data_IF_987265904628
#
_entry.id   IF_987265904628
#
_cell.length_a   1.000
_cell.length_b   1.000
_cell.length_c   1.000
_cell.angle_alpha   90.00
_cell.angle_beta   90.00
_cell.angle_gamma   90.00
#
_symmetry.space_group_name_H-M   'P 1'
#
loop_
_entity.id
_entity.type
_entity.pdbx_description
1 polymer ?
#
# COMPACT_ATOMS: atom_id res chain seq x y z
N UNK A 1 -12.89 -5.01 -11.55
CA UNK A 1 -11.82 -3.81 -11.43
C UNK A 1 -11.05 -5.06 -10.99
N UNK A 2 -9.59 -4.74 -10.95
CA UNK A 2 -8.19 -5.80 -10.64
C UNK A 2 -7.91 -4.67 -9.58
N UNK A 3 -6.95 -5.22 -8.42
CA UNK A 3 -5.78 -4.76 -8.04
C UNK A 3 -4.27 -5.20 -8.65
N UNK A 4 -3.47 -4.21 -8.12
CA UNK A 4 -1.77 -4.65 -8.58
C UNK A 4 -1.24 -4.08 -7.34
N UNK A 5 -0.44 -5.42 -6.55
CA UNK A 5 0.07 -5.52 -5.42
C UNK A 5 1.78 -5.08 -5.60
N UNK A 6 2.52 -4.31 -5.45
CA UNK A 6 3.62 -3.75 -5.54
C UNK A 6 4.51 -4.78 -4.33
N UNK A 7 5.41 -5.94 -5.29
CA UNK A 7 5.98 -6.50 -4.19
C UNK A 7 7.57 -7.19 -4.78
N UNK A 8 7.85 -5.82 -5.55
CA UNK A 8 9.28 -5.69 -6.01
C UNK A 8 10.90 -5.53 -4.58
N UNK A 9 10.11 -4.88 -3.83
CA UNK A 9 10.92 -4.39 -2.91
C UNK A 9 11.83 -4.96 -1.89
N UNK A 10 13.35 -4.86 -2.21
CA UNK A 10 14.23 -5.31 -1.23
C UNK A 10 14.59 -4.38 0.10
N UNK A 11 14.25 -4.93 1.32
CA UNK A 11 14.01 -4.77 2.53
C UNK A 11 15.37 -5.03 3.49
N UNK A 12 16.72 -4.37 3.51
CA UNK A 12 17.55 -4.81 5.07
C UNK A 12 17.07 -4.66 5.95
N UNK A 13 16.55 -3.94 6.41
CA UNK A 13 15.93 -3.51 7.97
C UNK A 13 15.10 -4.50 7.99
N UNK A 14 14.61 -5.71 7.82
CA UNK A 14 13.96 -6.83 8.71
C UNK A 14 14.58 -8.05 8.59
N UNK A 15 16.36 -8.18 8.39
CA UNK A 15 16.91 -8.79 8.24
C UNK A 15 17.00 -9.12 10.28
N UNK A 16 17.29 -10.81 10.44
CA UNK A 16 17.35 -11.76 9.07
C UNK A 16 16.09 -12.30 8.76
N UNK A 17 15.25 -11.90 9.22
CA UNK A 17 14.01 -12.31 8.56
C UNK A 17 13.42 -12.66 7.14
N UNK A 18 14.34 -10.93 6.62
CA UNK A 18 14.31 -10.76 4.97
C UNK A 18 15.41 -11.86 4.22
N UNK A 19 16.11 -12.71 5.07
CA UNK A 19 17.37 -13.42 4.03
C UNK A 19 16.97 -14.95 3.43
N UNK A 20 15.71 -15.20 3.70
CA UNK A 20 15.22 -16.51 3.75
C UNK A 20 14.23 -16.90 3.00
N UNK A 21 13.29 -15.13 3.18
CA UNK A 21 11.99 -14.88 2.48
C UNK A 21 12.09 -13.22 2.26
N UNK A 22 11.14 -13.22 0.96
CA UNK A 22 10.62 -11.71 0.25
C UNK A 22 9.94 -10.80 1.37
N UNK A 23 9.52 -10.12 1.20
CA UNK A 23 9.18 -9.02 2.88
C UNK A 23 7.23 -9.78 2.93
N UNK A 24 7.04 -9.80 1.20
CA UNK A 24 5.61 -9.96 1.78
C UNK A 24 5.08 -11.16 2.31
N UNK A 25 6.23 -12.16 2.37
CA UNK A 25 5.84 -13.41 3.27
C UNK A 25 6.33 -13.64 4.28
N UNK A 26 6.24 -12.34 5.19
CA UNK A 26 6.77 -12.12 6.22
C UNK A 26 5.51 -12.47 7.40
N UNK A 27 5.50 -13.18 8.25
CA UNK A 27 4.10 -13.74 9.16
C UNK A 27 3.75 -12.82 9.95
N UNK A 28 2.70 -12.60 10.06
CA UNK A 28 2.21 -11.40 11.11
C UNK A 28 0.73 -11.72 11.59
N UNK A 29 0.43 -12.27 12.68
CA UNK A 29 -0.42 -13.04 13.38
C UNK A 29 -0.51 -14.58 12.54
N UNK A 30 0.49 -14.91 12.83
CA UNK A 30 0.43 -16.12 12.05
C UNK A 30 0.40 -16.25 10.72
N UNK A 31 0.40 -15.43 9.54
CA UNK A 31 -0.03 -15.73 8.15
C UNK A 31 0.67 -14.39 7.45
N UNK A 32 1.06 -14.93 6.30
CA UNK A 32 2.30 -13.83 5.73
C UNK A 32 1.38 -12.09 5.08
N UNK A 33 2.03 -10.99 5.19
CA UNK A 33 1.34 -9.89 5.20
C UNK A 33 0.45 -10.01 3.50
N UNK A 34 1.07 -10.79 2.46
CA UNK A 34 0.28 -10.74 1.19
C UNK A 34 -0.61 -11.39 0.99
N UNK A 35 -1.15 -12.53 2.21
CA UNK A 35 -2.14 -12.97 2.34
C UNK A 35 -3.24 -12.53 2.89
N UNK A 36 -3.03 -11.68 3.84
CA UNK A 36 -3.94 -10.62 4.40
C UNK A 36 -4.48 -9.30 3.48
N UNK A 37 -3.30 -9.06 2.53
CA UNK A 37 -3.98 -8.00 1.73
C UNK A 37 -4.69 -8.83 0.57
N UNK A 38 -4.62 -10.13 0.19
CA UNK A 38 -5.26 -10.71 -0.50
C UNK A 38 -6.84 -11.27 -0.35
N UNK A 39 -7.14 -11.49 1.22
CA UNK A 39 -8.35 -11.39 1.42
C UNK A 39 -8.58 -10.26 1.82
N UNK A 40 -8.53 -9.50 2.48
CA UNK A 40 -8.70 -8.38 2.66
C UNK A 40 -9.70 -7.73 1.09
N UNK A 41 -8.51 -7.75 -0.13
CA UNK A 41 -9.41 -7.29 -1.35
C UNK A 41 -10.57 -8.59 -1.68
N UNK A 42 -10.47 -9.69 -1.51
CA UNK A 42 -11.90 -11.02 -2.02
C UNK A 42 -12.68 -10.33 -1.01
N UNK A 43 -12.50 -9.40 0.21
CA UNK A 43 -13.54 -9.27 1.42
C UNK A 43 -14.53 -8.20 0.23
N UNK A 44 -14.19 -7.70 -0.51
CA UNK A 44 -14.42 -6.43 -1.50
C UNK A 44 -14.61 -6.98 -2.74
N UNK A 45 -14.49 -8.34 -3.01
CA UNK A 45 -15.58 -8.89 -3.86
C UNK A 45 -14.52 -8.38 -5.47
N UNK A 46 -12.76 -8.23 -4.61
CA UNK A 46 -11.80 -7.89 -6.04
C UNK A 46 -10.80 -9.38 -6.01
N UNK A 47 -11.38 -10.16 -6.53
CA UNK A 47 -11.05 -11.25 -7.10
C UNK A 47 -9.88 -11.76 -8.28
N UNK A 48 -9.24 -10.65 -8.74
CA UNK A 48 -8.54 -10.62 -10.09
C UNK A 48 -7.01 -9.84 -8.80
N UNK A 49 -5.88 -10.42 -9.02
CA UNK A 49 -4.90 -9.51 -8.33
C UNK A 49 -3.61 -9.99 -9.39
N UNK A 50 -3.05 -9.19 -9.03
CA UNK A 50 -2.09 -9.04 -10.14
C UNK A 50 -0.76 -9.25 -9.13
N UNK A 51 0.17 -9.69 -8.84
CA UNK A 51 1.51 -9.43 -8.15
C UNK A 51 2.76 -8.78 -8.75
N UNK A 52 3.27 -7.87 -8.74
CA UNK A 52 4.25 -7.32 -9.46
C UNK A 52 5.55 -7.93 -8.40
N UNK A 53 6.48 -8.72 -9.26
CA UNK A 53 6.85 -9.37 -8.02
C UNK A 53 8.85 -9.10 -8.60
N UNK A 54 9.64 -8.87 -7.89
CA UNK A 54 11.21 -9.09 -8.72
C UNK A 54 11.78 -9.91 -7.80
N UNK A 55 12.41 -9.35 -6.11
CA UNK A 55 13.05 -9.97 -5.68
C UNK A 55 12.71 -11.14 -4.82
N UNK A 56 13.20 -12.25 -4.81
CA UNK A 56 12.95 -13.69 -4.81
C UNK A 56 11.19 -14.31 -5.03
N UNK A 57 11.07 -13.81 -5.91
CA UNK A 57 9.61 -14.32 -6.87
C UNK A 57 9.16 -15.80 -7.08
N UNK A 58 10.31 -16.19 -6.94
CA UNK A 58 10.23 -17.93 -7.24
C UNK A 58 9.00 -18.28 -5.30
N UNK A 59 9.58 -17.67 -4.82
CA UNK A 59 9.24 -18.13 -3.00
C UNK A 59 7.95 -17.66 -3.38
N UNK A 60 7.44 -15.97 -3.80
CA UNK A 60 5.99 -15.71 -3.58
C UNK A 60 4.79 -16.55 -4.78
N UNK A 61 5.62 -17.36 -5.50
CA UNK A 61 4.70 -17.77 -6.36
C UNK A 61 4.65 -19.52 -6.02
N UNK A 62 5.71 -19.75 -5.45
CA UNK A 62 5.26 -20.93 -5.24
C UNK A 62 4.50 -20.87 -3.62
N UNK A 63 4.51 -20.06 -3.13
CA UNK A 63 3.72 -19.43 -1.95
C UNK A 63 2.17 -19.71 -2.23
N UNK A 64 1.67 -18.64 -3.14
CA UNK A 64 0.61 -18.25 -3.54
C UNK A 64 -0.12 -19.01 -4.41
N UNK A 65 0.82 -19.30 -5.69
CA UNK A 65 -0.27 -20.31 -6.82
C UNK A 65 -0.57 -19.74 -7.81
N UNK A 66 -1.60 -19.96 -8.24
CA UNK A 66 -3.10 -19.85 -8.77
C UNK A 66 -3.58 -18.83 -8.31
N UNK A 67 -3.87 -18.82 -6.90
CA UNK A 67 -4.56 -17.68 -5.75
C UNK A 67 -5.68 -18.39 -5.64
N UNK A 68 -6.07 -19.94 -6.91
CA UNK A 68 -7.39 -20.35 -5.84
C UNK A 68 -7.83 -20.99 -4.80
N UNK A 69 -7.01 -21.01 -3.79
CA UNK A 69 -7.20 -21.50 -2.15
C UNK A 69 -7.72 -19.97 -1.81
N UNK A 70 -7.30 -19.24 -2.21
CA UNK A 70 -8.18 -17.56 -1.55
C UNK A 70 -9.04 -17.28 -2.17
N UNK A 71 -9.57 -18.02 -3.01
CA UNK A 71 -10.65 -17.76 -3.99
C UNK A 71 -10.52 -16.72 -4.70
N UNK A 72 -9.46 -15.78 -5.78
CA UNK A 72 -8.69 -14.90 -5.98
C UNK A 72 -8.07 -16.02 -7.39
N UNK A 73 -7.90 -15.05 -8.36
CA UNK A 73 -7.24 -15.31 -9.70
C UNK A 73 -5.67 -14.42 -9.64
N UNK A 74 -4.50 -14.82 -9.23
CA UNK A 74 -3.68 -14.27 -9.37
C UNK A 74 -2.46 -14.48 -10.71
N UNK A 75 -2.36 -13.64 -11.28
CA UNK A 75 -1.44 -13.03 -12.16
C UNK A 75 -0.07 -12.58 -11.83
N UNK A 76 1.11 -12.89 -12.34
CA UNK A 76 2.64 -11.91 -11.71
C UNK A 76 2.95 -11.25 -13.26
N UNK A 77 3.34 -10.17 -12.65
CA UNK A 77 4.37 -9.76 -13.61
C UNK A 77 6.14 -9.90 -12.76
N UNK A 78 7.13 -9.69 -13.89
CA UNK A 78 7.89 -10.27 -13.39
C UNK A 78 9.21 -9.00 -13.87
N UNK A 79 9.70 -8.48 -12.54
CA UNK A 79 10.60 -7.30 -12.98
C UNK A 79 12.16 -7.96 -12.71
N UNK A 80 12.91 -7.99 -14.18
CA UNK A 80 14.38 -8.89 -13.79
C UNK A 80 15.59 -7.81 -13.23
N UNK A 81 14.67 -6.63 -13.29
CA UNK A 81 15.35 -5.32 -13.01
C UNK A 81 15.10 -4.47 -11.82
N UNK A 82 14.75 -3.91 -10.85
CA UNK A 82 14.34 -3.00 -10.21
C UNK A 82 14.05 -1.74 -10.38
N UNK A 83 12.37 -2.22 -11.15
CA UNK A 83 11.63 -0.61 -11.76
C UNK A 83 11.73 0.86 -11.13
N UNK A 84 11.35 0.20 -9.73
CA UNK A 84 10.57 1.38 -8.46
C UNK A 84 9.10 1.36 -8.72
N UNK A 85 8.22 2.18 -8.32
CA UNK A 85 6.58 1.77 -8.04
C UNK A 85 6.10 2.34 -9.31
N UNK A 86 6.70 3.25 -9.93
CA UNK A 86 5.51 3.81 -11.01
C UNK A 86 6.36 2.99 -12.18
N UNK A 87 7.17 2.45 -12.61
CA UNK A 87 8.11 1.43 -13.55
C UNK A 87 7.24 0.03 -13.74
N UNK A 88 6.95 -0.59 -12.06
CA UNK A 88 6.43 -1.89 -11.78
C UNK A 88 4.88 -1.41 -12.38
N UNK A 89 4.40 -0.30 -11.97
CA UNK A 89 2.53 -0.70 -12.53
C UNK A 89 2.76 0.00 -13.89
N UNK A 90 3.93 0.49 -14.20
CA UNK A 90 3.55 0.77 -16.17
C UNK A 90 3.84 -0.77 -16.83
N UNK A 91 5.10 -1.75 -15.96
CA UNK A 91 5.18 -2.68 -16.76
C UNK A 91 3.60 -3.80 -16.56
N UNK A 92 3.02 -3.50 -15.83
CA UNK A 92 1.67 -4.11 -15.51
C UNK A 92 0.41 -2.97 -16.97
N UNK A 93 0.41 -2.63 -17.70
CA UNK A 93 -0.11 -2.20 -18.60
C UNK A 93 -0.86 -2.65 -19.33
N UNK A 94 -0.13 -3.96 -20.34
CA UNK A 94 -1.36 -4.77 -20.48
C UNK A 94 -2.13 -5.68 -20.60
N UNK A 95 -2.06 -5.60 -18.55
CA UNK A 95 -3.05 -6.64 -18.05
C UNK A 95 -4.38 -5.44 -17.46
N UNK A 96 -4.00 -3.95 -17.16
CA UNK A 96 -4.17 -3.26 -16.26
C UNK A 96 -5.03 -2.40 -17.55
N UNK A 97 -5.01 -1.71 -18.46
CA UNK A 97 -5.36 -0.66 -19.09
C UNK A 97 -7.09 -1.13 -20.27
N UNK A 98 -7.18 -2.14 -20.06
CA UNK A 98 -8.57 -2.29 -19.88
C UNK A 98 -9.52 -2.33 -18.99
N UNK A 99 -9.37 -1.93 -17.63
CA UNK A 99 -9.82 -1.29 -16.59
C UNK A 99 -10.40 -0.22 -16.81
N UNK A 100 -11.22 0.56 -16.48
CA UNK A 100 -11.81 2.06 -16.42
C UNK A 100 -11.00 2.66 -15.44
N UNK A 101 -10.74 1.86 -14.27
CA UNK A 101 -9.87 2.00 -12.78
C UNK A 101 -9.23 0.68 -12.56
N UNK A 102 -8.25 0.44 -11.56
CA UNK A 102 -7.77 -0.20 -11.08
C UNK A 102 -7.05 0.16 -9.58
N UNK A 103 -7.02 -0.75 -8.56
CA UNK A 103 -6.11 -0.58 -7.48
C UNK A 103 -4.87 -1.12 -7.43
N UNK A 104 -3.88 -0.23 -6.77
CA UNK A 104 -2.62 -0.28 -6.01
C UNK A 104 -2.21 -0.49 -4.90
N UNK A 105 -1.55 -1.50 -4.48
CA UNK A 105 -1.48 -1.47 -3.62
C UNK A 105 0.35 -1.77 -2.59
N UNK A 106 1.08 -1.20 -1.97
CA UNK A 106 1.69 -1.54 -1.20
C UNK A 106 1.65 -2.65 -0.31
N UNK A 107 3.02 -3.35 -1.25
CA UNK A 107 3.10 -4.84 -0.13
C UNK A 107 3.73 -5.16 1.27
N UNK A 108 3.48 -4.10 1.90
CA UNK A 108 3.99 -3.79 2.79
C UNK A 108 3.43 -3.59 4.05
N UNK A 109 1.67 -3.22 3.59
CA UNK A 109 0.44 -2.31 4.46
C UNK A 109 0.00 -3.71 4.99
N UNK A 110 -0.63 -3.30 6.21
CA UNK A 110 -1.73 -3.89 6.52
C UNK A 110 -3.05 -2.44 7.35
N UNK A 111 -3.85 -2.85 6.71
CA UNK A 111 -5.33 -1.88 6.78
C UNK A 111 -6.47 -2.32 6.76
N UNK A 112 -7.46 -2.03 7.47
CA UNK A 112 -9.02 -2.25 7.28
C UNK A 112 -9.63 -0.79 6.78
N UNK A 113 -9.01 0.12 5.67
CA UNK A 113 -9.55 0.90 5.01
C UNK A 113 -10.62 0.11 4.19
N UNK A 114 -11.99 1.42 3.88
CA UNK A 114 -13.34 0.74 3.26
C UNK A 114 -12.85 1.38 1.80
N UNK A 115 -12.68 -0.06 0.98
CA UNK A 115 -12.44 0.23 -0.55
C UNK A 115 -13.56 1.00 -1.19
N UNK A 116 -14.49 0.48 -0.37
CA UNK A 116 -16.06 0.96 -1.41
C UNK A 116 -16.04 2.99 -1.35
N UNK A 117 -15.74 2.92 -0.24
CA UNK A 117 -15.86 4.34 0.30
C UNK A 117 -14.31 4.78 -0.77
N UNK A 118 -13.51 4.37 -1.09
CA UNK A 118 -12.05 4.87 -1.71
C UNK A 118 -12.58 4.79 -3.22
N UNK A 119 -13.50 4.23 -4.00
CA UNK A 119 -13.95 3.88 -5.04
C UNK A 119 -14.85 4.87 -5.46
N UNK A 120 -16.09 5.12 -4.65
CA UNK A 120 -16.98 6.27 -4.45
C UNK A 120 -16.46 7.55 -4.30
N UNK A 121 -15.51 7.81 -3.25
CA UNK A 121 -15.11 9.59 -3.40
C UNK A 121 -13.91 9.49 -4.87
N UNK A 122 -13.40 8.67 -5.11
CA UNK A 122 -12.65 8.80 -6.33
C UNK A 122 -13.50 9.14 -7.91
N UNK A 123 -14.65 8.69 -7.62
CA UNK A 123 -15.77 8.53 -8.95
C UNK A 123 -16.28 10.04 -9.07
N UNK A 124 -16.28 10.22 -7.69
CA UNK A 124 -17.43 11.83 -7.87
C UNK A 124 -16.50 13.08 -8.88
N UNK A 125 -15.29 12.56 -9.46
CA UNK A 125 -14.52 13.52 -10.49
C UNK A 125 -13.57 13.00 -11.17
N UNK A 126 -14.28 13.00 -12.53
CA UNK A 126 -13.68 12.33 -13.75
C UNK A 126 -12.79 12.91 -14.26
N UNK A 127 -12.15 14.32 -14.19
CA UNK A 127 -10.51 14.50 -14.06
C UNK A 127 -9.80 14.33 -13.74
N UNK A 128 -9.46 13.40 -12.20
CA UNK A 128 -9.14 12.79 -11.44
C UNK A 128 -8.48 11.61 -11.86
N UNK A 129 -7.27 11.76 -12.29
CA UNK A 129 -6.52 10.63 -12.49
C UNK A 129 -6.23 9.06 -11.51
N UNK A 130 -5.79 9.30 -10.85
CA UNK A 130 -5.60 8.69 -9.33
C UNK A 130 -5.96 9.09 -8.09
N UNK A 131 -6.37 8.59 -7.10
CA UNK A 131 -6.63 9.03 -5.78
C UNK A 131 -6.04 8.12 -4.98
N UNK A 132 -5.74 8.92 -3.88
CA UNK A 132 -4.75 8.33 -3.02
C UNK A 132 -5.52 8.47 -1.35
N UNK A 133 -5.29 7.09 -0.66
CA UNK A 133 -6.03 6.89 0.46
C UNK A 133 -4.58 7.58 1.23
N UNK A 134 -5.04 8.48 2.37
CA UNK A 134 -4.02 9.32 3.29
C UNK A 134 -4.98 8.88 4.54
N UNK A 135 -3.47 9.37 5.76
CA UNK A 135 -3.88 8.35 7.17
C UNK A 135 -3.07 9.57 7.90
N UNK A 136 -3.89 10.35 9.14
CA UNK A 136 -2.84 11.16 9.53
C UNK A 136 -2.11 10.89 10.35
N UNK A 137 -0.57 11.71 10.23
CA UNK A 137 0.41 11.54 10.56
C UNK A 137 0.63 10.89 12.01
N UNK A 138 1.19 10.00 12.52
CA UNK A 138 1.40 9.47 13.90
C UNK A 138 2.93 9.50 14.18
N UNK A 139 3.05 10.70 14.78
CA UNK A 139 5.02 11.16 14.89
C UNK A 139 5.54 9.60 15.85
N UNK A 140 6.09 9.93 15.43
CA UNK A 140 7.55 8.46 15.63
C UNK A 140 7.98 8.79 16.89
N UNK A 141 7.99 10.06 17.28
CA UNK A 141 8.92 10.93 18.46
C UNK A 141 7.51 11.30 19.59
N UNK A 142 8.48 11.90 20.61
CA UNK A 142 7.48 13.03 21.41
C UNK A 142 7.34 14.78 20.45
N UNK A 143 6.43 15.20 20.81
CA UNK A 143 6.36 16.48 20.27
C UNK A 143 6.55 17.53 21.52
N UNK A 144 7.64 18.40 21.11
CA UNK A 144 7.48 19.61 22.41
C UNK A 144 7.30 21.05 21.63
N UNK A 145 6.33 21.81 22.49
CA UNK A 145 5.87 23.10 22.60
C UNK A 145 7.12 23.83 23.50
N UNK A 146 7.47 24.94 23.04
CA UNK A 146 8.77 25.57 23.71
C UNK A 146 8.14 27.00 23.81
N UNK A 147 8.93 28.12 24.63
CA UNK A 147 8.42 29.32 24.86
C UNK A 147 9.85 30.17 23.99
N UNK A 148 9.79 31.51 23.81
CA UNK A 148 11.14 32.51 23.70
C UNK A 148 12.32 32.17 24.56
N UNK A 149 11.92 31.59 25.45
CA UNK A 149 12.98 31.42 26.31
C UNK A 149 13.19 30.21 26.71
N UNK A 150 12.86 29.07 25.55
CA UNK A 150 13.64 27.68 25.30
C UNK A 150 12.94 27.11 26.29
N UNK A 151 11.91 27.60 27.50
CA UNK A 151 11.40 26.57 28.26
C UNK A 151 10.00 25.59 27.51
N UNK A 152 10.12 24.51 28.14
CA UNK A 152 9.34 23.21 27.28
C UNK A 152 7.78 23.79 28.28
N UNK A 153 6.69 23.82 27.14
CA UNK A 153 5.72 24.79 27.96
C UNK A 153 4.66 23.32 27.46
N UNK A 154 5.08 22.34 26.92
CA UNK A 154 3.94 21.00 26.20
C UNK A 154 5.64 20.03 26.21
N UNK A 155 4.82 18.71 26.50
CA UNK A 155 5.29 17.49 25.89
C UNK A 155 4.49 16.59 25.84
N UNK A 156 4.11 16.23 24.68
CA UNK A 156 2.96 15.23 23.89
C UNK A 156 3.97 13.82 23.31
N UNK A 157 3.84 12.81 23.84
CA UNK A 157 4.87 11.46 23.21
C UNK A 157 3.54 10.86 21.96
N UNK A 158 4.67 10.74 20.86
CA UNK A 158 3.89 10.01 19.64
C UNK A 158 2.54 10.24 19.38
N UNK A 159 2.41 11.68 19.20
CA UNK A 159 0.73 12.08 19.38
C UNK A 159 0.51 11.62 17.36
N UNK A 160 -0.83 11.84 17.62
CA UNK A 160 -1.30 11.80 15.99
C UNK A 160 -1.59 13.39 15.56
N UNK A 161 -0.81 13.94 14.71
CA UNK A 161 -1.21 14.70 14.09
C UNK A 161 -1.75 14.90 12.92
N UNK A 162 -3.49 15.11 13.18
CA UNK A 162 -4.67 15.58 12.06
C UNK A 162 -4.28 16.63 11.52
N UNK A 163 -3.28 17.28 11.23
CA UNK A 163 -3.10 18.19 10.68
C UNK A 163 -2.57 17.96 9.04
N UNK A 164 -0.94 16.86 9.33
CA UNK A 164 -0.73 16.59 8.57
C UNK A 164 -0.90 14.62 7.98
N UNK A 165 -1.62 14.69 7.00
CA UNK A 165 -1.88 13.67 5.80
C UNK A 165 -0.84 12.57 5.53
N UNK A 166 -0.41 11.68 5.51
CA UNK A 166 0.66 10.39 4.73
C UNK A 166 -0.10 9.89 4.24
N UNK A 167 0.72 9.90 2.98
CA UNK A 167 0.21 8.18 1.78
C UNK A 167 0.61 7.06 2.69
N UNK A 168 -0.75 6.46 2.38
CA UNK A 168 -1.00 4.71 3.05
C UNK A 168 -1.17 3.97 2.49
N UNK A 169 -0.22 4.17 1.00
CA UNK A 169 0.10 3.19 -0.05
C UNK A 169 -1.18 2.57 -0.40
N UNK A 170 -2.42 3.15 -0.48
CA UNK A 170 -3.39 1.95 -1.08
C UNK A 170 -4.01 2.87 -1.95
N UNK A 171 -3.95 3.01 -3.52
CA UNK A 171 -4.11 3.64 -4.53
C UNK A 171 -5.24 3.40 -4.98
N UNK A 172 -6.41 4.16 -6.00
CA UNK A 172 -7.12 3.71 -7.20
C UNK A 172 -6.54 4.48 -8.33
N UNK A 173 -6.41 4.17 -9.26
CA UNK A 173 -5.76 4.76 -10.56
C UNK A 173 -6.97 4.66 -11.85
N UNK A 174 -7.26 5.42 -12.68
CA UNK A 174 -7.33 4.97 -14.07
C UNK A 174 -6.59 4.49 -15.29
N UNK A 175 -6.99 4.07 -16.39
CA UNK A 175 -5.84 3.62 -17.26
C UNK A 175 -5.04 4.77 -18.19
N UNK A 176 -5.84 5.85 -17.73
CA UNK A 176 -5.06 7.23 -18.35
C UNK A 176 -3.85 7.96 -17.62
N UNK A 177 -3.43 6.98 -16.44
CA UNK A 177 -2.27 7.14 -15.52
C UNK A 177 -1.02 6.60 -16.30
N UNK A 178 -1.36 5.36 -17.30
CA UNK A 178 -0.03 4.74 -17.98
C UNK A 178 0.50 6.12 -18.63
N UNK A 179 0.37 7.20 -19.44
CA UNK A 179 1.52 8.13 -19.78
C UNK A 179 1.97 8.82 -19.13
N UNK A 180 1.71 9.14 -17.53
CA UNK A 180 2.49 9.33 -16.64
C UNK A 180 3.49 9.00 -15.91
N UNK A 181 3.47 7.16 -16.35
CA UNK A 181 4.02 6.29 -15.64
C UNK A 181 5.76 6.29 -16.17
N UNK A 182 6.55 6.38 -16.08
CA UNK A 182 7.84 6.27 -16.02
C UNK A 182 8.24 4.72 -16.34
N UNK A 183 9.59 4.72 -16.84
CA UNK A 183 9.95 3.35 -17.61
C UNK A 183 10.62 2.75 -16.04
N UNK A 184 11.23 3.51 -15.36
CA UNK A 184 12.07 3.59 -14.52
C UNK A 184 11.87 4.49 -13.70
N UNK A 185 11.86 4.39 -12.17
CA UNK A 185 11.41 5.18 -10.63
C UNK A 185 10.14 5.35 -10.13
N UNK A 186 10.28 5.65 -9.05
CA UNK A 186 9.21 6.08 -8.06
C UNK A 186 8.01 6.63 -8.50
N UNK A 187 6.57 6.43 -8.46
CA UNK A 187 5.54 7.14 -8.52
C UNK A 187 5.55 8.19 -7.78
N UNK A 188 6.06 7.63 -6.70
CA UNK A 188 6.06 9.15 -5.60
C UNK A 188 6.64 10.44 -5.94
N UNK A 189 7.70 10.16 -6.56
CA UNK A 189 8.98 11.26 -6.80
C UNK A 189 8.07 11.82 -8.29
N UNK A 190 7.52 11.16 -9.63
CA UNK A 190 7.47 11.25 -10.74
C UNK A 190 6.56 11.83 -11.51
N UNK A 191 5.59 10.81 -10.96
CA UNK A 191 4.11 10.75 -11.29
C UNK A 191 3.55 11.79 -10.08
N UNK A 192 2.85 11.51 -9.05
CA UNK A 192 1.97 11.92 -8.35
C UNK A 192 2.44 13.35 -8.11
N UNK A 193 3.84 14.18 -7.80
CA UNK A 193 4.23 15.37 -8.07
C UNK A 193 3.57 16.04 -9.22
N UNK A 194 3.50 15.88 -10.67
CA UNK A 194 2.75 15.95 -11.52
C UNK A 194 1.54 16.26 -11.95
N UNK A 195 0.52 15.09 -11.63
CA UNK A 195 -0.95 14.53 -11.10
C UNK A 195 -1.22 15.68 -10.64
N UNK A 196 -0.55 16.00 -9.57
CA UNK A 196 -1.19 17.46 -8.19
C UNK A 196 -0.97 18.68 -8.65
N UNK A 197 0.26 19.04 -9.35
CA UNK A 197 0.36 19.94 -10.24
C UNK A 197 -0.89 20.35 -11.24
N UNK A 198 -1.07 19.51 -11.71
CA UNK A 198 -2.59 19.53 -13.37
C UNK A 198 -4.24 18.94 -12.47
N UNK A 199 -4.11 19.39 -11.44
CA UNK A 199 -5.23 18.95 -10.28
C UNK A 199 -5.69 17.73 -10.91
N UNK A 200 -4.81 16.85 -10.84
CA UNK A 200 -5.54 15.10 -11.64
C UNK A 200 -5.31 14.08 -10.37
N UNK A 201 -5.13 14.42 -9.21
CA UNK A 201 -4.61 13.77 -7.92
C UNK A 201 -5.32 14.05 -6.87
N UNK A 202 -6.01 13.26 -6.33
CA UNK A 202 -7.20 13.54 -5.00
C UNK A 202 -6.46 12.83 -3.92
N UNK A 203 -6.93 13.08 -2.47
CA UNK A 203 -6.78 12.48 -1.59
C UNK A 203 -8.13 12.23 -1.06
N UNK A 204 -7.90 10.88 -0.32
CA UNK A 204 -9.27 10.34 0.53
C UNK A 204 -8.76 10.26 1.42
N UNK A 205 -9.13 10.74 2.58
CA UNK A 205 -8.74 10.90 3.84
C UNK A 205 -9.74 9.38 4.58
N UNK A 206 -8.76 8.98 5.32
CA UNK A 206 -9.45 7.68 6.33
C UNK A 206 -8.90 8.06 7.61
N UNK A 207 -9.45 8.74 8.61
CA UNK A 207 -8.95 8.97 9.91
C UNK A 207 -9.31 7.95 10.72
N UNK A 208 -10.44 7.09 10.89
CA UNK A 208 -10.37 6.28 11.61
C UNK A 208 -10.48 4.83 11.23
N UNK A 209 -9.76 4.73 10.64
CA UNK A 209 -8.84 3.23 10.36
C UNK A 209 -7.51 2.69 10.87
N UNK A 210 -7.58 1.21 11.07
CA UNK A 210 -6.39 0.31 11.00
C UNK A 210 -5.34 0.52 9.81
N UNK A 211 -4.11 1.01 10.08
CA UNK A 211 -2.65 1.39 9.52
C UNK A 211 -1.56 1.00 9.95
N UNK A 212 -0.87 -0.31 9.03
CA UNK A 212 0.09 0.11 9.25
C UNK A 212 1.37 -0.31 8.46
N UNK A 213 2.26 0.37 8.02
CA UNK A 213 3.54 -0.11 7.71
C UNK A 213 4.21 -1.22 8.23
N UNK A 214 4.94 -2.32 7.56
CA UNK A 214 5.58 -3.32 8.47
C UNK A 214 7.46 -2.80 7.92
N UNK A 215 8.10 -1.96 8.27
CA UNK A 215 8.82 -1.79 8.15
C UNK A 215 10.23 -2.22 9.34
N UNK A 216 9.57 -2.62 10.82
CA UNK A 216 10.75 -2.96 11.44
C UNK A 216 9.62 -4.16 12.16
N UNK A 217 10.84 -4.79 13.32
CA UNK A 217 10.32 -5.78 14.35
C UNK A 217 9.51 -5.62 15.44
N UNK A 218 9.59 -4.39 15.61
CA UNK A 218 7.86 -3.89 16.46
C UNK A 218 6.77 -3.73 15.44
N UNK A 219 6.94 -3.48 14.63
CA UNK A 219 5.53 -3.38 13.49
C UNK A 219 5.02 -5.28 13.28
N UNK A 220 5.90 -5.99 13.78
CA UNK A 220 5.61 -7.32 13.10
C UNK A 220 4.85 -7.48 14.75
N UNK A 221 5.26 -7.08 15.49
CA UNK A 221 5.13 -7.72 17.20
C UNK A 221 3.25 -6.90 17.48
N UNK A 222 3.38 -5.65 16.85
CA UNK A 222 2.34 -4.49 17.21
C UNK A 222 1.27 -5.11 16.28
N UNK A 223 1.62 -5.56 15.14
CA UNK A 223 0.46 -5.80 14.23
C UNK A 223 0.29 -6.85 14.45
N UNK A 224 1.02 -7.93 14.87
CA UNK A 224 0.56 -9.60 15.13
C UNK A 224 -0.77 -9.81 16.13
N UNK A 225 -0.61 -8.65 17.67
CA UNK A 225 -1.34 -8.64 18.58
C UNK A 225 -2.99 -7.96 18.08
N UNK A 226 -3.03 -6.87 16.78
CA UNK A 226 -4.04 -6.37 16.60
C UNK A 226 -4.60 -7.51 15.56
N UNK A 227 -4.07 -7.99 14.48
CA UNK A 227 -4.53 -8.21 13.41
C UNK A 227 -5.65 -9.23 13.52
N UNK A 228 -5.84 -9.94 14.80
CA UNK A 228 -7.24 -10.65 14.43
C UNK A 228 -8.47 -9.78 14.83
N UNK A 229 -8.33 -8.84 15.69
CA UNK A 229 -9.17 -7.90 16.01
C UNK A 229 -9.87 -7.35 14.65
N UNK A 230 -9.06 -6.70 14.02
CA UNK A 230 -8.87 -5.74 12.78
C UNK A 230 -9.33 -6.70 11.59
N UNK A 231 -9.51 -7.88 11.59
CA UNK A 231 -9.60 -8.42 10.51
C UNK A 231 -11.20 -9.73 10.92
N UNK A 232 -11.28 -9.28 11.97
CA UNK A 232 -13.08 -10.28 12.52
C UNK A 232 -13.80 -9.61 12.17
N UNK A 233 -13.71 -8.13 12.62
CA UNK A 233 -14.72 -6.92 12.31
C UNK A 233 -14.97 -6.46 10.50
N UNK A 234 -14.38 -7.17 9.38
CA UNK A 234 -14.20 -6.94 8.18
C UNK A 234 -15.57 -8.45 7.96
N UNK A 235 -15.54 -9.06 8.76
CA UNK A 235 -16.33 -10.49 8.20
C UNK A 235 -18.01 -10.18 8.68
#
# INVERSE_FOLDING_TARGET
MKAAILEGGFVKRLRPYTEDRPKPLIEVGGKPILIWQIEWLKSYGIDEVILLVGYKKEKIIDTIGSGSRFGVKVSYIVEDEPLGTGGAIKNAESFLKNEDYFLVLNGDIITNLDIRRLVAEFLEDRNVIAGISVVPLKSPYGIIEIDDRNYIKRFIEKPVLKEFNINAGVYIMRKEIFPYLPDKGDIEKTTFPRLAEENKLKAIIFTDVYWRSIDTYKDIEEVSQDIKRIFEAIK
#
